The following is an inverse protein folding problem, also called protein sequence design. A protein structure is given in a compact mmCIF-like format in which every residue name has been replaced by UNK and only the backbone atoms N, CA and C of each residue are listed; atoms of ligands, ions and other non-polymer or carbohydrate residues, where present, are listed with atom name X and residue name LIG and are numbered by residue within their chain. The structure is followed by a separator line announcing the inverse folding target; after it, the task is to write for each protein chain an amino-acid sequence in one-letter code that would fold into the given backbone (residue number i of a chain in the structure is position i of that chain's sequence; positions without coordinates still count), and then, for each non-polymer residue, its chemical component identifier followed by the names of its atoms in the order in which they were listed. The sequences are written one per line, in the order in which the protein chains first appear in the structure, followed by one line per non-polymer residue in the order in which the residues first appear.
data_IF_751525432074
#
_entry.id   IF_751525432074
#
_cell.length_a   1.000
_cell.length_b   1.000
_cell.length_c   1.000
_cell.angle_alpha   90.00
_cell.angle_beta   90.00
_cell.angle_gamma   90.00
#
_symmetry.space_group_name_H-M   'P 1'
#
loop_
_entity.id
_entity.type
_entity.pdbx_description
1 polymer ?
#
# COMPACT_ATOMS: atom_id res chain seq x y z
N UNK A 1 1.08 -5.55 9.02
CA UNK A 1 1.83 -6.42 9.12
C UNK A 1 1.74 -7.41 9.68
N UNK A 2 1.33 -7.06 11.01
CA UNK A 2 1.14 -8.28 12.25
C UNK A 2 -0.46 -9.35 11.86
N UNK A 3 -0.93 -8.96 11.21
CA UNK A 3 -1.71 -10.19 11.15
C UNK A 3 -1.15 -11.23 9.73
N UNK A 4 0.05 -10.61 8.64
CA UNK A 4 0.75 -11.25 7.69
C UNK A 4 1.81 -11.91 7.87
N UNK A 5 2.13 -11.99 9.83
CA UNK A 5 3.35 -12.53 9.63
C UNK A 5 3.00 -13.57 10.95
N UNK A 6 3.17 -14.88 10.38
CA UNK A 6 2.33 -16.33 11.12
C UNK A 6 3.58 -16.55 11.82
N UNK A 7 4.73 -16.72 11.75
CA UNK A 7 6.21 -16.71 12.98
C UNK A 7 6.84 -16.46 12.57
N UNK A 8 7.87 -16.08 13.50
CA UNK A 8 9.45 -15.82 13.25
C UNK A 8 9.91 -16.71 14.24
N UNK A 9 11.15 -16.71 13.96
CA UNK A 9 12.76 -16.88 14.46
C UNK A 9 13.58 -15.77 14.80
N UNK A 10 13.66 -15.93 15.82
CA UNK A 10 14.21 -14.68 17.03
C UNK A 10 15.40 -14.99 17.73
N UNK A 11 16.83 -14.67 17.50
CA UNK A 11 17.98 -14.86 19.06
C UNK A 11 17.56 -13.65 19.67
N UNK A 12 17.44 -14.20 20.98
CA UNK A 12 17.36 -13.57 21.97
C UNK A 12 18.74 -13.28 22.61
N UNK A 13 18.83 -11.84 23.11
CA UNK A 13 20.45 -11.47 24.42
C UNK A 13 21.22 -12.23 24.27
N UNK A 14 20.49 -13.64 25.20
CA UNK A 14 21.26 -14.68 25.79
C UNK A 14 22.21 -15.62 24.87
N UNK A 15 21.48 -15.55 23.67
CA UNK A 15 21.93 -16.46 22.46
C UNK A 15 21.32 -17.73 22.15
N UNK A 16 19.71 -17.46 22.74
CA UNK A 16 18.48 -18.56 22.53
C UNK A 16 18.22 -18.44 21.70
N UNK A 17 17.63 -19.40 20.49
CA UNK A 17 16.94 -18.93 19.45
C UNK A 17 15.73 -19.98 19.60
N UNK A 18 14.86 -18.98 19.68
CA UNK A 18 13.37 -19.18 19.84
C UNK A 18 12.33 -19.07 18.72
N UNK A 19 11.50 -19.83 18.57
CA UNK A 19 10.48 -20.00 17.21
C UNK A 19 9.27 -19.82 17.93
N UNK A 20 8.66 -18.63 17.61
CA UNK A 20 7.21 -18.05 18.29
C UNK A 20 5.86 -18.46 18.17
N UNK A 21 6.04 -19.11 16.86
CA UNK A 21 4.89 -19.81 16.35
C UNK A 21 4.62 -21.59 16.18
N UNK A 22 3.67 -21.89 15.36
CA UNK A 22 3.69 -23.38 14.91
C UNK A 22 3.15 -22.78 13.71
N UNK A 23 3.25 -24.10 12.41
CA UNK A 23 2.64 -23.97 11.25
C UNK A 23 0.92 -24.40 11.30
N UNK A 24 0.26 -24.29 13.03
CA UNK A 24 -0.99 -24.48 12.91
C UNK A 24 -1.71 -23.39 12.57
N UNK A 25 -2.98 -23.31 11.89
CA UNK A 25 -3.84 -21.95 11.27
C UNK A 25 -4.46 -21.57 12.20
N UNK A 26 -4.64 -22.41 13.37
CA UNK A 26 -5.22 -21.71 14.80
C UNK A 26 -4.44 -22.41 16.10
N UNK A 27 -4.21 -21.12 16.71
CA UNK A 27 -3.62 -21.98 18.37
C UNK A 27 -4.19 -21.15 19.21
N UNK A 28 -4.60 -21.93 20.40
CA UNK A 28 -4.87 -20.99 21.67
C UNK A 28 -3.89 -21.28 22.77
N UNK A 29 -2.78 -22.21 22.39
CA UNK A 29 -1.94 -22.52 23.62
C UNK A 29 -1.10 -21.91 23.62
N UNK A 30 -0.93 -21.25 24.70
CA UNK A 30 -0.24 -20.06 25.46
C UNK A 30 -0.28 -18.80 24.91
N UNK A 31 1.01 -17.55 24.82
CA UNK A 31 0.93 -16.76 24.82
C UNK A 31 1.06 -16.43 23.38
N UNK A 32 0.82 -15.38 22.73
CA UNK A 32 1.18 -15.23 21.29
C UNK A 32 2.68 -14.35 21.31
N UNK A 33 3.59 -15.10 21.19
CA UNK A 33 4.83 -14.64 21.38
C UNK A 33 5.25 -13.95 19.74
N UNK A 34 4.77 -14.20 18.89
CA UNK A 34 5.02 -13.77 17.90
C UNK A 34 4.63 -12.12 17.48
N UNK A 35 3.04 -11.60 18.54
CA UNK A 35 3.03 -10.24 18.26
C UNK A 35 3.65 -9.53 19.31
N UNK A 36 4.46 -10.44 20.07
CA UNK A 36 5.13 -9.49 21.51
C UNK A 36 6.47 -9.15 20.31
N UNK A 37 6.88 -9.76 19.48
CA UNK A 37 7.99 -9.46 18.98
C UNK A 37 7.73 -8.37 17.67
N UNK A 38 6.63 -8.34 17.24
CA UNK A 38 6.28 -7.28 16.07
C UNK A 38 6.08 -5.88 16.61
N UNK A 39 6.85 -5.21 16.07
CA UNK A 39 7.49 -3.92 16.96
C UNK A 39 8.34 -3.82 18.13
N UNK A 40 9.11 -4.67 18.29
CA UNK A 40 9.97 -4.76 18.98
C UNK A 40 11.22 -3.64 19.05
N UNK A 41 11.82 -3.65 17.83
CA UNK A 41 12.41 -2.71 17.06
C UNK A 41 13.19 -3.24 17.40
N UNK A 42 13.80 -4.27 17.30
CA UNK A 42 15.05 -5.25 18.09
C UNK A 42 15.54 -5.25 19.76
N UNK A 43 14.48 -4.53 20.02
CA UNK A 43 14.58 -4.64 22.05
C UNK A 43 14.51 -6.17 22.41
N UNK A 44 14.02 -7.03 21.75
CA UNK A 44 13.52 -8.03 22.45
C UNK A 44 14.59 -8.93 21.95
N UNK A 45 15.06 -8.65 21.04
CA UNK A 45 16.02 -10.15 20.18
C UNK A 45 15.63 -9.41 18.58
N UNK A 46 16.71 -10.67 17.83
CA UNK A 46 17.23 -10.01 16.78
C UNK A 46 16.50 -11.60 15.91
N UNK A 47 15.24 -10.93 14.50
CA UNK A 47 14.53 -11.14 14.55
C UNK A 47 15.29 -12.57 13.04
N UNK A 48 15.66 -13.77 12.68
CA UNK A 48 16.37 -14.19 11.50
C UNK A 48 15.96 -14.90 10.32
N UNK A 49 14.75 -15.00 10.64
CA UNK A 49 13.40 -15.61 9.84
C UNK A 49 11.97 -15.28 9.85
N UNK A 50 11.24 -15.10 8.69
CA UNK A 50 9.55 -14.52 9.42
C UNK A 50 8.81 -15.62 8.23
N UNK A 51 7.96 -16.34 8.50
CA UNK A 51 7.27 -16.54 7.88
C UNK A 51 5.82 -15.47 7.35
N UNK A 52 5.47 -15.23 6.50
CA UNK A 52 4.23 -14.49 5.76
C UNK A 52 3.02 -15.62 5.49
N UNK A 53 2.50 -15.18 5.60
CA UNK A 53 1.29 -15.66 4.61
C UNK A 53 1.13 -14.43 3.11
N UNK A 54 1.25 -15.16 2.03
CA UNK A 54 1.51 -14.68 0.52
C UNK A 54 -0.40 -14.42 0.48
N UNK A 55 -0.40 -13.28 -0.37
CA UNK A 55 -1.65 -13.28 -1.33
C UNK A 55 -1.41 -13.48 -2.31
N UNK A 56 -2.39 -13.40 -3.04
CA UNK A 56 -2.25 -13.70 -4.99
C UNK A 56 -2.21 -12.29 -5.42
N UNK A 57 -1.10 -12.27 -6.45
CA UNK A 57 -1.39 -11.32 -7.23
C UNK A 57 -2.26 -11.02 -8.07
N UNK A 58 -3.05 -9.64 -8.25
CA UNK A 58 -4.72 -9.46 -8.51
C UNK A 58 -4.43 -9.15 -10.55
N UNK A 59 -5.60 -10.20 -10.98
CA UNK A 59 -5.34 -9.95 -12.35
C UNK A 59 -5.50 -8.68 -12.89
N UNK A 60 -5.77 -8.07 -12.20
CA UNK A 60 -6.58 -6.79 -12.72
C UNK A 60 -6.62 -5.61 -11.92
N UNK A 61 -5.91 -4.55 -12.23
CA UNK A 61 -6.17 -2.87 -11.36
C UNK A 61 -6.37 -2.16 -11.98
N UNK A 62 -6.86 -1.18 -11.46
CA UNK A 62 -7.53 0.45 -12.40
C UNK A 62 -6.95 1.70 -11.05
N UNK A 63 -6.06 2.51 -11.49
CA UNK A 63 -6.25 3.35 -10.74
C UNK A 63 -6.70 4.52 -11.26
N UNK A 64 -7.21 5.56 -10.29
CA UNK A 64 -7.95 6.69 -10.41
C UNK A 64 -7.74 7.97 -9.81
N UNK A 65 -7.54 8.95 -10.29
CA UNK A 65 -7.27 10.37 -9.73
C UNK A 65 -8.25 11.48 -9.98
N UNK A 66 -8.35 11.74 -8.92
CA UNK A 66 -9.61 13.11 -9.03
C UNK A 66 -9.19 14.29 -8.19
N UNK A 67 -9.77 15.33 -8.60
CA UNK A 67 -9.29 16.89 -7.97
C UNK A 67 -10.36 17.23 -6.85
N UNK A 68 -10.40 17.78 -6.04
CA UNK A 68 -11.21 18.92 -5.28
C UNK A 68 -11.06 20.12 -5.06
N UNK A 69 -11.70 20.89 -4.79
CA UNK A 69 -11.73 22.02 -4.41
C UNK A 69 -11.20 22.18 -2.79
N UNK A 70 -11.13 21.57 -2.08
CA UNK A 70 -10.78 21.50 -0.45
C UNK A 70 -10.51 20.00 -0.22
N UNK A 71 -9.41 20.07 0.84
CA UNK A 71 -9.07 18.90 1.46
C UNK A 71 -10.16 17.87 2.04
N UNK A 72 -11.17 18.85 2.61
CA UNK A 72 -12.20 18.64 3.46
C UNK A 72 -13.51 17.53 2.04
N UNK A 73 -13.44 18.17 1.32
CA UNK A 73 -14.23 17.71 -0.21
C UNK A 73 -13.50 15.96 -0.63
N UNK A 74 -11.98 16.53 -0.70
CA UNK A 74 -11.44 15.03 -0.77
C UNK A 74 -11.88 14.09 0.72
N UNK A 75 -11.62 14.52 1.55
CA UNK A 75 -11.73 13.45 2.72
C UNK A 75 -13.37 12.70 3.01
N UNK A 76 -14.43 13.94 2.83
CA UNK A 76 -15.40 13.44 2.54
C UNK A 76 -15.90 12.40 1.81
N UNK A 77 -15.24 12.59 0.47
CA UNK A 77 -14.99 11.05 -0.67
C UNK A 77 -14.53 10.14 -0.31
N UNK A 78 -13.19 10.48 0.47
CA UNK A 78 -12.91 8.80 0.75
C UNK A 78 -13.46 8.01 2.17
N UNK A 79 -14.25 9.24 3.11
CA UNK A 79 -15.19 8.63 3.86
C UNK A 79 -16.54 7.68 3.19
N UNK A 80 -17.16 8.54 2.34
CA UNK A 80 -18.44 8.09 1.73
C UNK A 80 -18.00 6.44 0.80
N UNK A 81 -16.53 6.60 -0.32
CA UNK A 81 -16.11 5.41 -0.65
C UNK A 81 -15.81 4.11 0.81
N UNK A 82 -15.47 4.45 1.97
CA UNK A 82 -15.54 3.79 2.55
C UNK A 82 -16.43 3.10 3.36
N UNK A 83 -17.70 3.87 3.66
CA UNK A 83 -18.59 3.71 4.14
C UNK A 83 -19.81 2.92 2.92
N UNK A 84 -19.85 3.28 2.15
CA UNK A 84 -20.13 2.32 0.97
C UNK A 84 -19.79 0.92 0.75
N UNK A 85 -19.00 0.44 1.38
CA UNK A 85 -18.65 -0.78 1.48
C UNK A 85 -17.70 -1.29 0.23
N UNK A 86 -17.26 -0.11 -0.23
CA UNK A 86 -16.53 -0.41 -2.09
C UNK A 86 -15.12 -0.48 -1.14
N UNK A 87 -14.48 -1.58 -1.53
CA UNK A 87 -13.18 -2.61 -1.56
C UNK A 87 -12.44 -1.68 -2.30
N UNK A 88 -11.62 -0.37 -1.49
CA UNK A 88 -10.63 -0.13 -2.14
C UNK A 88 -8.97 -0.85 -1.68
N UNK A 89 -8.41 -1.02 -2.68
CA UNK A 89 -7.00 -1.22 -2.55
C UNK A 89 -5.56 -0.20 -1.72
N UNK A 90 -6.20 0.56 -2.48
CA UNK A 90 -5.43 1.97 -1.68
C UNK A 90 -6.19 2.98 -2.16
N UNK A 91 -5.98 4.47 -1.24
CA UNK A 91 -6.15 5.79 -0.78
C UNK A 91 -5.39 6.69 -0.83
N UNK A 92 -4.67 7.28 -1.52
CA UNK A 92 -3.80 8.52 -1.58
C UNK A 92 -4.60 9.84 -1.38
N UNK A 93 -3.82 10.72 -0.60
CA UNK A 93 -4.81 12.01 -0.52
C UNK A 93 -3.24 13.29 -1.12
N UNK A 94 -3.13 13.79 -1.99
CA UNK A 94 -2.37 14.62 -2.00
C UNK A 94 -2.66 16.14 -2.25
N UNK A 95 -2.06 17.27 -0.70
CA UNK A 95 -2.51 18.39 -1.02
C UNK A 95 -1.76 18.94 -1.69
N UNK A 96 -2.30 20.75 -1.87
CA UNK A 96 -1.69 21.73 -2.58
C UNK A 96 -0.08 21.66 -2.86
N UNK A 97 0.40 21.24 -1.90
CA UNK A 97 1.81 21.44 -1.45
C UNK A 97 2.34 20.08 -1.88
N UNK A 98 1.86 19.27 -1.72
CA UNK A 98 2.45 17.67 -2.68
C UNK A 98 2.39 17.82 -3.56
N UNK A 99 1.29 18.32 -4.14
CA UNK A 99 0.85 18.01 -5.58
C UNK A 99 2.39 19.01 -6.48
N UNK A 100 2.25 20.63 -5.82
CA UNK A 100 3.08 21.21 -6.28
C UNK A 100 4.48 20.83 -6.67
N UNK A 101 4.98 20.01 -5.69
CA UNK A 101 6.53 19.57 -5.29
C UNK A 101 6.12 18.43 -5.94
N UNK A 102 5.53 17.59 -6.61
CA UNK A 102 5.50 16.47 -7.74
C UNK A 102 5.72 17.23 -8.96
N UNK A 103 4.82 18.58 -9.41
CA UNK A 103 5.02 18.97 -10.40
C UNK A 103 7.10 19.33 -10.79
N UNK A 104 7.18 20.33 -9.85
CA UNK A 104 8.67 20.58 -9.42
C UNK A 104 9.63 19.18 -10.18
N UNK A 105 9.07 17.93 -9.01
CA UNK A 105 10.39 16.77 -9.26
C UNK A 105 9.97 16.34 -10.55
N UNK A 106 9.27 16.27 -11.35
CA UNK A 106 9.06 14.98 -12.44
C UNK A 106 8.32 16.20 -13.67
N UNK A 107 8.41 17.29 -13.57
CA UNK A 107 7.87 18.00 -14.85
C UNK A 107 6.58 17.81 -15.24
N UNK A 108 5.78 17.44 -14.11
CA UNK A 108 4.13 17.29 -14.53
C UNK A 108 3.89 18.79 -13.85
N UNK A 109 2.61 19.12 -14.88
CA UNK A 109 1.42 19.90 -14.72
C UNK A 109 0.27 19.62 -14.63
N UNK A 110 0.19 19.12 -13.27
CA UNK A 110 -1.16 18.86 -12.43
C UNK A 110 -1.55 19.90 -11.80
N UNK A 111 -2.89 20.21 -11.48
CA UNK A 111 -3.30 21.01 -11.08
C UNK A 111 -2.96 21.35 -9.74
N UNK A 112 -2.82 22.27 -9.55
CA UNK A 112 -2.34 22.52 -7.71
C UNK A 112 -3.24 22.68 -6.49
N UNK A 113 -3.93 21.38 -6.71
CA UNK A 113 -5.62 21.22 -5.73
C UNK A 113 -5.73 20.37 -5.35
N UNK A 114 -6.41 19.83 -3.44
CA UNK A 114 -6.42 18.72 -3.26
C UNK A 114 -6.88 17.44 -4.34
N UNK A 115 -6.03 16.56 -3.85
CA UNK A 115 -6.44 15.25 -5.22
C UNK A 115 -6.19 13.58 -5.03
N UNK A 116 -7.33 13.33 -4.70
CA UNK A 116 -7.48 11.65 -4.71
C UNK A 116 -6.80 11.23 -5.79
N UNK A 117 -5.75 9.52 -4.78
CA UNK A 117 -5.77 9.20 -5.87
C UNK A 117 -6.56 7.59 -5.28
N UNK A 118 -7.32 6.67 -6.22
CA UNK A 118 -7.68 5.65 -6.02
C UNK A 118 -6.89 4.06 -6.82
N UNK A 119 -6.87 3.18 -5.89
CA UNK A 119 -6.69 1.89 -6.88
C UNK A 119 -7.63 1.00 -6.17
N UNK A 120 -8.34 -0.01 -6.96
CA UNK A 120 -9.32 -0.84 -7.20
C UNK A 120 -8.75 -1.70 -8.29
N UNK A 121 -8.61 -3.32 -7.48
CA UNK A 121 -7.74 -4.78 -7.44
C UNK A 121 -8.94 -5.60 -7.44
N UNK A 122 -8.99 -6.67 -8.67
CA UNK A 122 -9.96 -7.58 -8.56
C UNK A 122 -10.01 -8.16 -10.23
N UNK A 123 -11.00 -8.97 -10.08
CA UNK A 123 -12.01 -8.58 -11.71
C UNK A 123 -12.04 -7.63 -12.39
N UNK A 124 -11.27 -7.45 -13.72
CA UNK A 124 -12.41 -6.51 -14.58
C UNK A 124 -13.54 -5.56 -14.14
N UNK A 125 -14.83 -6.69 -14.47
CA UNK A 125 -16.03 -6.23 -13.90
C UNK A 125 -15.96 -5.73 -12.49
N UNK A 126 -15.65 -6.25 -11.63
CA UNK A 126 -15.49 -5.67 -9.88
C UNK A 126 -15.01 -4.32 -10.07
N UNK A 127 -13.69 -4.25 -10.78
CA UNK A 127 -13.26 -2.61 -10.65
C UNK A 127 -13.57 -2.08 -11.56
N UNK A 128 -14.32 -1.96 -12.61
CA UNK A 128 -14.61 -1.14 -13.41
C UNK A 128 -16.23 -0.62 -12.43
N UNK A 129 -16.92 -1.31 -12.14
CA UNK A 129 -18.02 -1.40 -11.22
C UNK A 129 -17.70 -0.40 -10.33
N UNK A 130 -16.94 -0.68 -9.28
CA UNK A 130 -16.54 -0.18 -8.23
C UNK A 130 -16.11 1.36 -9.18
N UNK A 131 -15.30 1.43 -9.71
CA UNK A 131 -14.76 2.87 -10.44
C UNK A 131 -16.48 3.61 -10.63
N UNK A 132 -17.13 3.09 -11.31
CA UNK A 132 -18.15 3.88 -11.30
C UNK A 132 -19.06 4.42 -10.30
N UNK A 133 -19.06 3.29 -9.33
CA UNK A 133 -19.88 4.07 -8.44
C UNK A 133 -18.91 5.00 -7.32
N UNK A 134 -17.38 5.07 -7.35
CA UNK A 134 -16.87 6.22 -6.88
C UNK A 134 -16.71 7.51 -7.78
N UNK A 135 -16.94 7.29 -8.89
CA UNK A 135 -16.90 8.52 -9.75
C UNK A 135 -18.20 9.38 -9.15
N UNK A 136 -19.40 8.63 -8.69
CA UNK A 136 -21.04 8.95 -8.28
C UNK A 136 -20.36 9.60 -7.08
N UNK A 137 -19.98 8.90 -6.53
CA UNK A 137 -19.49 9.69 -4.97
C UNK A 137 -18.87 11.17 -4.92
N UNK A 138 -18.20 10.88 -6.40
CA UNK A 138 -16.75 12.00 -6.27
C UNK A 138 -17.60 13.13 -7.12
N UNK A 139 -18.24 12.75 -7.98
CA UNK A 139 -19.18 14.28 -8.51
C UNK A 139 -20.32 14.65 -7.26
N UNK A 140 -20.96 13.58 -6.48
CA UNK A 140 -21.70 14.58 -4.86
C UNK A 140 -20.93 15.26 -4.38
N UNK A 141 -19.42 15.16 -4.15
CA UNK A 141 -19.19 16.09 -3.41
C UNK A 141 -17.88 16.85 -4.08
N UNK A 142 -18.43 17.71 -5.13
CA UNK A 142 -17.49 18.65 -5.73
C UNK A 142 -16.28 18.33 -6.66
N UNK A 143 -16.24 17.09 -6.64
CA UNK A 143 -14.81 16.63 -7.65
C UNK A 143 -15.13 16.26 -8.59
N UNK A 144 -13.82 16.99 -9.53
CA UNK A 144 -13.81 17.22 -10.75
C UNK A 144 -12.38 16.14 -11.57
N UNK A 145 -12.40 15.98 -12.71
CA UNK A 145 -11.45 16.04 -13.11
C UNK A 145 -11.03 14.76 -13.00
N UNK A 146 -11.94 13.78 -12.87
CA UNK A 146 -11.77 12.08 -12.69
C UNK A 146 -10.88 11.57 -13.81
N UNK A 147 -9.88 10.80 -13.99
CA UNK A 147 -8.90 10.05 -14.91
C UNK A 147 -9.17 8.98 -14.67
N UNK A 148 -9.54 7.88 -14.81
CA UNK A 148 -8.38 6.29 -14.79
C UNK A 148 -7.90 6.32 -15.90
N UNK A 149 -6.59 5.17 -14.93
CA UNK A 149 -5.76 4.04 -16.31
C UNK A 149 -6.24 2.87 -15.74
N UNK A 150 -6.14 1.95 -16.99
CA UNK A 150 -6.40 0.59 -16.49
C UNK A 150 -4.79 -0.18 -17.24
N UNK A 151 -3.90 0.68 -18.04
CA UNK A 151 -2.79 0.10 -18.65
C UNK A 151 -1.83 0.31 -17.44
N UNK A 152 -0.70 -0.21 -18.15
CA UNK A 152 0.22 -0.89 -16.45
C UNK A 152 1.34 0.35 -16.75
N UNK A 153 1.63 1.11 -17.68
CA UNK A 153 2.08 2.13 -17.76
C UNK A 153 1.69 3.10 -17.47
N UNK A 154 0.19 3.43 -17.71
CA UNK A 154 -0.34 4.61 -17.45
C UNK A 154 -0.70 4.91 -15.76
N UNK A 155 -0.99 3.18 -15.32
CA UNK A 155 -0.86 3.24 -13.63
C UNK A 155 0.30 3.39 -13.07
N UNK A 156 1.61 2.87 -13.54
CA UNK A 156 2.96 3.23 -13.24
C UNK A 156 3.45 4.95 -13.57
N UNK A 157 2.72 5.57 -14.40
CA UNK A 157 3.00 6.97 -14.00
C UNK A 157 1.94 7.99 -13.41
N UNK A 158 0.37 7.06 -13.48
CA UNK A 158 -0.09 7.49 -12.05
C UNK A 158 0.75 7.25 -10.69
N UNK A 159 0.76 6.56 -10.31
CA UNK A 159 1.67 5.74 -8.85
C UNK A 159 2.90 6.83 -8.86
N UNK A 160 3.64 7.01 -9.70
CA UNK A 160 4.81 8.00 -9.48
C UNK A 160 4.75 9.26 -8.94
N UNK A 161 3.05 9.82 -9.43
CA UNK A 161 3.03 10.99 -8.68
C UNK A 161 3.10 10.96 -7.10
N UNK A 162 2.65 10.20 -6.78
CA UNK A 162 2.86 9.61 -4.95
C UNK A 162 3.76 9.34 -4.41
N UNK A 163 4.65 8.52 -5.14
CA UNK A 163 5.65 7.43 -5.03
C UNK A 163 7.08 8.52 -4.54
N UNK A 164 6.90 9.42 -5.15
CA UNK A 164 8.19 10.75 -5.43
C UNK A 164 8.32 10.84 -3.25
N UNK A 165 6.87 11.63 -2.78
CA UNK A 165 6.68 11.95 -1.66
C UNK A 165 7.15 10.88 -0.24
N UNK A 166 7.17 10.24 -0.39
CA UNK A 166 7.34 8.42 0.39
C UNK A 166 8.51 8.15 0.21
N UNK A 167 9.33 8.18 -1.08
CA UNK A 167 11.02 7.96 -1.19
C UNK A 167 11.14 8.79 -1.06
N UNK A 168 11.25 10.23 -1.87
CA UNK A 168 12.13 11.35 -1.91
C UNK A 168 12.71 11.70 -0.48
N UNK A 169 12.62 11.54 0.57
CA UNK A 169 13.34 11.76 1.79
C UNK A 169 14.51 11.10 1.68
N UNK A 170 14.68 9.55 0.87
CA UNK A 170 16.25 8.77 0.99
C UNK A 170 16.90 9.19 -0.85
N UNK A 171 17.99 9.38 -0.22
CA UNK A 171 18.79 9.57 -1.49
C UNK A 171 18.68 8.46 -2.55
N UNK A 172 19.55 8.20 -3.54
CA UNK A 172 18.77 6.59 -4.64
C UNK A 172 19.85 6.19 -4.00
N UNK A 173 19.26 5.16 -3.50
CA UNK A 173 20.37 3.76 -2.84
C UNK A 173 20.62 2.69 -3.93
N UNK A 174 21.38 2.84 -4.16
CA UNK A 174 22.17 1.40 -5.23
C UNK A 174 21.91 0.20 -4.67
N UNK A 175 20.38 0.05 -3.91
CA UNK A 175 20.50 -1.21 -2.76
C UNK A 175 19.52 -2.24 -3.52
N UNK A 176 19.35 -2.45 -4.81
CA UNK A 176 18.32 -2.97 -5.71
C UNK A 176 18.69 -4.04 -6.23
N UNK A 177 20.28 -4.80 -6.35
CA UNK A 177 21.08 -5.60 -6.85
C UNK A 177 21.70 -6.79 -6.02
N UNK A 178 21.05 -5.99 -4.40
CA UNK A 178 22.32 -7.08 -3.57
C UNK A 178 21.16 -8.36 -2.73
N UNK A 179 20.25 -8.51 -2.80
CA UNK A 179 19.30 -9.90 -2.27
C UNK A 179 18.37 -10.29 -2.88
N UNK A 180 18.85 -10.30 -4.48
CA UNK A 180 18.25 -11.79 -4.64
C UNK A 180 18.41 -11.95 -5.66
N UNK A 181 19.74 -12.89 -5.22
CA UNK A 181 20.18 -14.66 -5.68
C UNK A 181 19.07 -15.57 -5.31
N UNK A 182 18.74 -16.38 -6.70
CA UNK A 182 17.76 -17.07 -6.40
C UNK A 182 18.45 -18.71 -5.90
N UNK A 183 18.52 -19.19 -4.48
CA UNK A 183 19.03 -20.04 -4.65
C UNK A 183 18.19 -21.12 -5.01
N UNK A 184 18.06 -21.82 -6.10
CA UNK A 184 17.14 -22.86 -6.83
C UNK A 184 18.54 -23.23 -7.47
N UNK A 185 19.15 -24.51 -6.82
CA UNK A 185 19.50 -25.37 -7.65
C UNK A 185 20.38 -26.23 -6.24
N UNK A 186 19.83 -27.75 -6.68
CA UNK A 186 20.55 -29.07 -6.15
C UNK A 186 19.41 -29.31 -4.70
N UNK A 187 18.31 -29.97 -5.39
CA UNK A 187 17.90 -31.62 -4.84
C UNK A 187 17.51 -32.35 -5.90
#
# INVERSE_FOLDING_TARGET
MRDNVINLKVVLANGDVVKTGSRARKSAAGYDLTRLMIGSEGTLGVITEVTLRLQKIPKYSVVAMCNFPTVKDAADVAIATMLSGIQVSRVELLDEVQVRAVNIANGKNLPEVPTLMFEFIGTEAYSREQTLIVQNIVSEHNGSDFVFAEDADAKKELWRVSMFLLVGQWPPIPFASVFFHPVLEKS
#
